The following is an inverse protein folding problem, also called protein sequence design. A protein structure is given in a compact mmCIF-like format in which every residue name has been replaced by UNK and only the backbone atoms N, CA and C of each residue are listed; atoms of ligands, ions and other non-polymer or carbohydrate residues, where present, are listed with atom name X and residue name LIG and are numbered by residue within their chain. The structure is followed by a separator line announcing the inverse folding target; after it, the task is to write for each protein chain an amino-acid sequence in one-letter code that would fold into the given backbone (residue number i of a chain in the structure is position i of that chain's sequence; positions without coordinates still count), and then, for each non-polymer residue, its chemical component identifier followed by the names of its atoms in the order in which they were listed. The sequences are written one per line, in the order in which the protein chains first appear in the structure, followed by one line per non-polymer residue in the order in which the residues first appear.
data_IF_717576743766
#
_entry.id   IF_717576743766
#
_cell.length_a   1.000
_cell.length_b   1.000
_cell.length_c   1.000
_cell.angle_alpha   90.00
_cell.angle_beta   90.00
_cell.angle_gamma   90.00
#
_symmetry.space_group_name_H-M   'P 1'
#
loop_
_entity.id
_entity.type
_entity.pdbx_description
1 polymer ?
#
# COMPACT_ATOMS: atom_id res chain seq x y z
N UNK A 1 -4.89 27.72 30.79
CA UNK A 1 -5.60 26.67 30.67
C UNK A 1 -4.81 27.44 29.39
N UNK A 2 -3.82 26.68 28.78
CA UNK A 2 -2.93 27.00 27.40
C UNK A 2 -3.74 26.29 26.55
N UNK A 3 -4.01 26.85 25.19
CA UNK A 3 -4.64 26.55 24.31
C UNK A 3 -3.68 26.19 23.32
N UNK A 4 -3.71 24.68 23.58
CA UNK A 4 -2.71 24.22 22.86
C UNK A 4 -3.22 24.77 21.13
N UNK A 5 -2.75 25.41 20.66
CA UNK A 5 -2.28 25.73 18.60
C UNK A 5 -2.30 24.43 18.24
N UNK A 6 -3.36 23.86 17.85
CA UNK A 6 -3.45 22.67 16.80
C UNK A 6 -2.80 22.74 15.73
N UNK A 7 -2.11 22.26 15.22
CA UNK A 7 -1.39 22.25 14.12
C UNK A 7 -2.21 21.90 12.52
N UNK A 8 -2.28 22.99 11.79
CA UNK A 8 -3.25 22.81 10.80
C UNK A 8 -2.94 21.09 9.95
N UNK A 9 -1.94 20.79 10.12
CA UNK A 9 -1.29 19.35 9.41
C UNK A 9 -1.29 18.49 10.53
N UNK A 10 -1.70 18.25 11.62
CA UNK A 10 -1.89 17.14 12.84
C UNK A 10 -3.41 17.15 12.34
N UNK A 11 -4.56 18.10 12.40
CA UNK A 11 -5.98 18.18 12.05
C UNK A 11 -6.02 17.41 10.74
N UNK A 12 -5.60 17.32 9.73
CA UNK A 12 -5.11 16.57 8.78
C UNK A 12 -5.42 15.45 9.14
N UNK A 13 -4.45 15.10 9.91
CA UNK A 13 -4.11 13.47 9.88
C UNK A 13 -5.26 13.21 10.54
N UNK A 14 -5.88 14.07 11.83
CA UNK A 14 -7.03 13.25 12.65
C UNK A 14 -8.21 13.27 11.49
N UNK A 15 -8.74 13.88 10.60
CA UNK A 15 -9.63 14.27 9.84
C UNK A 15 -9.29 12.53 8.94
N UNK A 16 -8.15 12.49 8.72
CA UNK A 16 -7.99 11.08 7.46
C UNK A 16 -8.12 9.98 7.81
N UNK A 17 -7.59 9.93 9.01
CA UNK A 17 -7.85 9.23 9.98
C UNK A 17 -9.37 8.61 10.47
N UNK A 18 -9.89 9.51 11.09
CA UNK A 18 -11.69 9.80 11.33
C UNK A 18 -12.31 9.28 10.02
N UNK A 19 -11.66 9.47 8.80
CA UNK A 19 -12.69 9.32 7.63
C UNK A 19 -12.54 7.71 7.11
N UNK A 20 -11.06 7.57 7.42
CA UNK A 20 -10.83 5.57 7.16
C UNK A 20 -11.35 5.29 8.13
N UNK A 21 -11.65 5.61 9.62
CA UNK A 21 -12.40 4.46 10.39
C UNK A 21 -13.82 4.45 9.51
N UNK A 22 -14.16 5.50 9.65
CA UNK A 22 -16.03 6.17 8.78
C UNK A 22 -16.00 4.60 7.93
N UNK A 23 -14.86 4.70 6.61
CA UNK A 23 -14.84 3.70 5.72
C UNK A 23 -14.63 2.51 6.10
N UNK A 24 -13.94 2.29 7.09
CA UNK A 24 -13.64 0.54 7.24
C UNK A 24 -15.06 0.24 7.72
N UNK A 25 -15.18 0.71 8.86
CA UNK A 25 -17.29 0.68 9.27
C UNK A 25 -18.20 0.33 8.54
N UNK A 26 -17.87 1.05 7.41
CA UNK A 26 -19.25 1.14 6.42
C UNK A 26 -19.02 -0.16 5.81
N UNK A 27 -17.81 -0.76 4.90
CA UNK A 27 -17.08 -1.70 4.49
C UNK A 27 -17.79 -3.16 5.32
N UNK A 28 -17.12 -2.70 6.63
CA UNK A 28 -17.35 -4.11 7.34
C UNK A 28 -18.95 -4.54 7.73
N UNK A 29 -20.03 -2.71 7.90
CA UNK A 29 -21.41 -3.34 8.06
C UNK A 29 -22.00 -4.27 6.39
N UNK A 30 -21.47 -3.53 5.44
CA UNK A 30 -21.58 -4.31 4.13
C UNK A 30 -21.61 -5.70 3.86
N UNK A 31 -20.37 -5.47 4.34
CA UNK A 31 -20.16 -7.27 4.33
C UNK A 31 -20.50 -8.37 5.40
N UNK A 32 -21.29 -7.63 6.60
CA UNK A 32 -22.04 -8.38 7.61
C UNK A 32 -23.66 -8.44 6.78
N UNK A 33 -23.59 -7.41 5.68
CA UNK A 33 -25.14 -8.00 5.11
C UNK A 33 -24.91 -8.49 3.75
N UNK A 34 -23.87 -9.24 3.39
CA UNK A 34 -23.66 -9.69 2.54
C UNK A 34 -23.53 -9.26 1.45
N UNK A 35 -23.75 -7.48 1.22
CA UNK A 35 -24.14 -6.46 -0.07
C UNK A 35 -22.14 -7.02 -0.87
N UNK A 36 -22.55 -7.45 -1.77
CA UNK A 36 -21.38 -7.78 -2.93
C UNK A 36 -20.72 -6.24 -3.77
N UNK A 37 -22.09 -5.75 -4.11
CA UNK A 37 -21.70 -4.53 -4.86
C UNK A 37 -20.90 -3.34 -4.11
N UNK A 38 -19.54 -3.37 -5.22
CA UNK A 38 -19.03 -2.71 -5.18
C UNK A 38 -17.64 -2.50 -4.43
N UNK A 39 -17.63 -3.88 -3.59
CA UNK A 39 -16.29 -4.56 -2.62
C UNK A 39 -15.08 -3.72 -3.24
N UNK A 40 -14.66 -3.76 -4.44
CA UNK A 40 -14.00 -2.87 -5.08
C UNK A 40 -13.52 -1.90 -4.48
N UNK A 41 -14.47 -1.12 -4.79
CA UNK A 41 -14.46 0.72 -4.59
C UNK A 41 -14.36 0.60 -3.44
N UNK A 42 -14.50 -0.12 -2.22
CA UNK A 42 -14.40 0.25 -0.97
C UNK A 42 -13.08 -0.15 -0.43
N UNK A 43 -12.48 -1.46 -0.90
CA UNK A 43 -10.85 -1.30 -0.89
C UNK A 43 -10.26 -0.19 -1.30
N UNK A 44 -10.41 0.11 -2.78
CA UNK A 44 -9.62 1.12 -2.94
C UNK A 44 -10.18 2.35 -1.97
N UNK A 45 -11.04 3.06 -1.85
CA UNK A 45 -11.39 4.15 -0.92
C UNK A 45 -10.61 4.21 0.18
N UNK A 46 -10.44 3.02 0.91
CA UNK A 46 -10.02 2.63 2.41
C UNK A 46 -8.50 2.44 2.33
N UNK A 47 -7.74 2.01 1.41
CA UNK A 47 -6.47 2.28 0.75
C UNK A 47 -5.83 3.49 1.01
N UNK A 48 -6.48 4.42 0.10
CA UNK A 48 -6.31 5.19 -0.04
C UNK A 48 -5.47 6.49 0.97
N UNK A 49 -6.48 7.02 2.19
CA UNK A 49 -6.78 7.38 3.48
C UNK A 49 -5.49 6.31 4.49
N UNK A 50 -5.21 5.65 4.12
CA UNK A 50 -4.38 4.38 5.08
C UNK A 50 -3.14 5.19 4.38
N UNK A 51 -2.60 4.84 3.23
CA UNK A 51 -1.42 5.31 2.32
C UNK A 51 -1.41 6.29 3.06
N UNK A 52 -1.67 7.51 3.21
CA UNK A 52 -2.34 9.47 3.15
C UNK A 52 -1.26 9.00 4.96
N UNK A 53 -2.11 8.69 5.81
CA UNK A 53 -2.15 8.65 7.02
C UNK A 53 -0.62 7.40 7.66
N UNK A 54 -0.22 6.40 6.84
CA UNK A 54 1.26 6.31 7.41
C UNK A 54 2.44 7.08 6.55
N UNK A 55 1.97 7.44 5.48
CA UNK A 55 2.79 7.97 4.27
C UNK A 55 3.01 9.41 6.03
N UNK A 56 2.18 10.17 6.50
CA UNK A 56 2.40 11.02 7.50
C UNK A 56 2.54 10.56 8.39
N UNK A 57 3.04 9.96 9.32
CA UNK A 57 3.58 9.05 10.03
C UNK A 57 4.82 8.56 9.88
N UNK A 58 5.23 8.40 9.06
CA UNK A 58 6.37 7.92 8.42
C UNK A 58 7.19 8.90 8.30
N UNK A 59 6.70 9.97 7.55
CA UNK A 59 7.48 11.57 7.43
C UNK A 59 6.79 12.66 7.60
N UNK A 60 6.37 12.34 9.10
CA UNK A 60 6.00 13.46 9.71
C UNK A 60 6.79 14.84 10.11
N UNK A 61 6.63 15.84 10.47
CA UNK A 61 7.28 17.15 10.80
C UNK A 61 8.44 17.09 11.34
N UNK A 62 9.03 17.38 10.23
CA UNK A 62 10.75 17.28 10.51
C UNK A 62 11.50 17.41 11.95
N UNK A 63 11.16 16.55 12.73
CA UNK A 63 11.37 16.58 14.09
C UNK A 63 11.72 15.18 15.03
N UNK A 64 12.24 14.49 14.43
CA UNK A 64 12.99 13.33 14.67
C UNK A 64 13.86 12.47 13.89
N UNK A 65 14.79 13.85 13.06
CA UNK A 65 15.80 13.78 12.69
C UNK A 65 15.96 12.17 11.63
N UNK A 66 15.22 12.23 9.89
CA UNK A 66 16.02 12.06 8.80
C UNK A 66 14.59 12.75 8.29
N UNK A 67 14.76 13.06 6.70
CA UNK A 67 13.59 13.46 5.79
C UNK A 67 14.07 12.43 4.57
N UNK A 68 12.94 12.61 3.90
CA UNK A 68 13.01 11.89 2.93
C UNK A 68 14.02 11.37 1.58
N UNK A 69 14.67 12.42 1.76
CA UNK A 69 15.45 12.97 1.04
C UNK A 69 17.19 13.00 1.31
N UNK A 70 17.37 12.64 2.36
CA UNK A 70 18.55 12.07 3.10
C UNK A 70 18.57 10.93 2.54
N UNK A 71 20.14 10.48 3.08
CA UNK A 71 20.55 9.04 2.36
C UNK A 71 19.83 8.15 3.63
N UNK A 72 19.70 8.17 4.71
CA UNK A 72 18.66 7.32 5.25
C UNK A 72 17.43 7.36 5.02
N UNK A 73 16.72 8.51 4.20
CA UNK A 73 15.02 8.63 3.33
C UNK A 73 15.29 7.40 2.67
N UNK A 74 16.32 7.93 1.48
CA UNK A 74 16.14 7.02 0.03
C UNK A 74 16.81 5.61 0.48
N UNK A 75 17.41 5.13 1.82
CA UNK A 75 17.63 4.17 1.93
C UNK A 75 16.54 2.77 2.43
N UNK A 76 15.74 3.76 3.04
CA UNK A 76 14.54 3.23 3.71
C UNK A 76 13.58 3.23 2.78
N UNK A 77 13.16 4.46 1.60
CA UNK A 77 12.15 3.91 0.59
C UNK A 77 12.80 2.68 -0.68
N UNK A 78 14.54 2.88 -0.98
CA UNK A 78 14.45 1.10 -1.41
C UNK A 78 14.13 0.06 -0.85
N UNK A 79 14.52 -0.05 0.29
CA UNK A 79 14.46 -1.41 1.05
C UNK A 79 12.91 -1.12 1.22
N UNK A 80 11.74 -0.73 1.14
CA UNK A 80 10.65 -0.69 1.35
C UNK A 80 10.10 -0.92 0.35
N UNK A 81 10.36 -0.16 -0.87
CA UNK A 81 10.08 -0.84 -2.50
C UNK A 81 10.68 -2.19 -2.67
N UNK A 82 12.18 -2.56 -2.35
CA UNK A 82 11.85 -3.93 -2.50
C UNK A 82 11.28 -5.03 -1.86
N UNK A 83 10.91 -4.91 -0.43
CA UNK A 83 9.85 -5.32 0.20
C UNK A 83 8.52 -5.68 -0.11
N UNK A 84 8.18 -4.30 -0.29
CA UNK A 84 6.51 -4.30 -0.82
C UNK A 84 6.39 -4.83 -2.32
N UNK A 85 7.13 -4.86 -2.85
CA UNK A 85 7.31 -5.85 -4.37
C UNK A 85 7.20 -7.10 -4.00
N UNK A 86 8.04 -7.81 -3.52
CA UNK A 86 7.89 -9.34 -2.83
C UNK A 86 7.08 -9.84 -2.27
N UNK A 87 6.23 -8.96 -1.49
CA UNK A 87 4.77 -9.02 -0.71
C UNK A 87 3.92 -8.86 -1.61
N UNK A 88 4.06 -8.40 -2.74
CA UNK A 88 2.66 -8.43 -3.39
C UNK A 88 2.70 -9.56 -5.08
N UNK A 89 3.83 -9.78 -4.90
CA UNK A 89 4.32 -10.99 -5.85
C UNK A 89 3.62 -12.20 -5.10
N UNK A 90 3.83 -12.36 -3.42
CA UNK A 90 3.40 -13.45 -2.86
C UNK A 90 1.74 -13.68 -2.87
N UNK A 91 0.98 -12.16 -2.80
CA UNK A 91 -0.38 -11.70 -2.15
C UNK A 91 -0.62 -12.42 -3.71
N UNK A 92 0.20 -12.17 -5.19
CA UNK A 92 -0.51 -12.78 -6.28
C UNK A 92 -0.23 -14.43 -6.26
N UNK A 93 0.37 -14.89 -5.79
CA UNK A 93 0.79 -16.32 -6.05
C UNK A 93 -0.64 -16.77 -4.48
N UNK A 94 -0.56 -16.51 -4.08
CA UNK A 94 -1.49 -16.57 -2.84
C UNK A 94 -3.06 -17.00 -3.37
N UNK A 95 -3.47 -15.76 -3.83
CA UNK A 95 -4.55 -15.48 -4.92
C UNK A 95 -4.42 -16.53 -5.94
N UNK A 96 -3.74 -17.07 -7.34
CA UNK A 96 -3.76 -17.41 -7.69
C UNK A 96 -4.14 -19.15 -7.24
N UNK A 97 -3.36 -19.59 -6.11
CA UNK A 97 -3.93 -20.76 -5.50
C UNK A 97 -5.33 -20.83 -4.96
N UNK A 98 -5.53 -19.83 -4.35
CA UNK A 98 -6.95 -19.82 -3.93
C UNK A 98 -7.82 -20.08 -5.03
N UNK A 99 -7.89 -19.23 -6.13
CA UNK A 99 -8.20 -19.36 -7.38
C UNK A 99 -8.71 -20.83 -7.83
N UNK A 100 -7.36 -21.14 -8.20
CA UNK A 100 -6.92 -22.71 -8.75
C UNK A 100 -7.84 -23.95 -7.85
N UNK A 101 -7.31 -24.03 -6.80
CA UNK A 101 -7.74 -25.17 -5.60
C UNK A 101 -8.84 -24.79 -4.88
N UNK A 102 -9.45 -23.77 -4.56
CA UNK A 102 -10.70 -23.91 -4.35
C UNK A 102 -11.64 -23.04 -4.85
N UNK A 103 -11.53 -22.48 -5.85
CA UNK A 103 -12.50 -22.11 -6.87
C UNK A 103 -12.30 -22.85 -8.21
N UNK A 104 -11.94 -24.20 -8.67
CA UNK A 104 -11.78 -24.76 -9.98
C UNK A 104 -11.33 -24.42 -11.48
N UNK A 105 -10.75 -22.51 -10.67
CA UNK A 105 -10.50 -21.83 -12.08
C UNK A 105 -9.00 -21.52 -12.14
N UNK A 106 -8.84 -21.66 -13.32
CA UNK A 106 -7.49 -20.90 -13.80
C UNK A 106 -7.51 -19.66 -14.13
N UNK A 107 -6.86 -18.81 -13.76
CA UNK A 107 -6.69 -17.23 -14.02
C UNK A 107 -5.27 -16.73 -15.13
N UNK A 108 -6.20 -16.99 -16.01
CA UNK A 108 -4.77 -16.88 -17.40
C UNK A 108 -4.35 -14.83 -16.78
N UNK A 109 -5.41 -14.04 -16.71
CA UNK A 109 -4.97 -12.68 -16.55
C UNK A 109 -3.99 -12.18 -14.98
N UNK A 110 -4.19 -13.39 -14.16
CA UNK A 110 -3.50 -13.32 -13.00
C UNK A 110 -1.81 -14.00 -12.91
N UNK A 111 -2.08 -14.74 -13.73
CA UNK A 111 -0.83 -15.85 -13.97
C UNK A 111 0.34 -14.87 -15.04
N UNK A 112 -0.55 -14.58 -15.94
CA UNK A 112 0.60 -13.47 -16.53
C UNK A 112 1.22 -12.22 -16.11
N UNK A 113 0.33 -11.83 -14.73
CA UNK A 113 1.03 -10.42 -14.35
C UNK A 113 1.88 -10.68 -12.99
N UNK A 114 1.97 -12.44 -13.11
CA UNK A 114 2.81 -12.69 -11.90
C UNK A 114 3.82 -13.31 -12.51
N UNK A 115 4.01 -13.81 -13.88
CA UNK A 115 5.05 -13.84 -15.27
C UNK A 115 5.84 -12.28 -15.23
N UNK A 116 5.12 -11.23 -15.63
CA UNK A 116 5.91 -10.34 -15.83
C UNK A 116 6.33 -9.50 -14.61
N UNK A 117 5.60 -9.70 -13.71
CA UNK A 117 5.81 -9.29 -12.21
C UNK A 117 7.37 -10.19 -12.08
N UNK A 118 7.59 -11.13 -12.19
CA UNK A 118 8.84 -11.56 -11.42
C UNK A 118 10.13 -11.59 -12.57
N UNK A 119 9.97 -10.52 -13.53
CA UNK A 119 10.55 -10.41 -14.95
C UNK A 119 10.95 -9.21 -14.67
N UNK A 120 10.26 -8.27 -14.11
CA UNK A 120 10.46 -6.58 -14.09
C UNK A 120 11.82 -6.23 -13.13
N UNK A 121 11.69 -6.91 -11.85
CA UNK A 121 12.98 -7.02 -10.73
C UNK A 121 14.32 -6.73 -11.68
N UNK A 122 14.83 -8.28 -11.83
CA UNK A 122 16.02 -8.53 -12.74
C UNK A 122 16.33 -8.15 -14.16
N UNK A 123 15.40 -7.57 -15.22
CA UNK A 123 14.81 -7.19 -16.41
C UNK A 123 15.70 -5.17 -15.59
N UNK A 124 14.75 -5.43 -14.55
CA UNK A 124 14.99 -3.02 -14.31
C UNK A 124 16.96 -3.37 -14.10
N UNK A 125 17.27 -4.35 -13.02
CA UNK A 125 18.81 -4.38 -12.58
C UNK A 125 19.68 -4.43 -13.57
N UNK A 126 19.24 -5.59 -14.43
CA UNK A 126 20.19 -5.88 -15.70
C UNK A 126 19.93 -4.11 -16.38
N UNK A 127 19.10 -3.62 -16.78
CA UNK A 127 19.21 -2.21 -17.26
C UNK A 127 19.78 -1.44 -16.80
N UNK A 128 19.80 -1.04 -15.16
CA UNK A 128 19.97 -0.04 -14.62
C UNK A 128 21.55 -0.66 -14.47
N UNK A 129 22.38 -1.69 -13.98
CA UNK A 129 23.86 -2.38 -13.94
C UNK A 129 24.37 -1.56 -15.22
N UNK A 130 23.96 -1.86 -16.41
CA UNK A 130 24.65 -0.95 -17.32
C UNK A 130 24.66 0.42 -17.83
N UNK A 131 24.45 1.09 -16.70
CA UNK A 131 24.21 2.60 -16.79
C UNK A 131 25.64 3.07 -15.81
N UNK A 132 26.28 1.83 -15.43
CA UNK A 132 27.55 2.16 -14.71
C UNK A 132 28.85 1.26 -14.46
N UNK A 133 28.65 0.78 -16.06
CA UNK A 133 29.86 0.31 -17.14
C UNK A 133 29.87 0.69 -18.03
#
# INVERSE_FOLDING_TARGET
MSTAKMNWRQLLVYIVGGLFFLLFCQMSYRWLQRDTLGVVDDFIRLAIPLGVVMSALTWGPQHQGFSPDDELGKMIQLKSARISYYALLIALVIVLVVKKYVNGQDNVPISLILCFGLAVYPVAEFLISRRYR
#
